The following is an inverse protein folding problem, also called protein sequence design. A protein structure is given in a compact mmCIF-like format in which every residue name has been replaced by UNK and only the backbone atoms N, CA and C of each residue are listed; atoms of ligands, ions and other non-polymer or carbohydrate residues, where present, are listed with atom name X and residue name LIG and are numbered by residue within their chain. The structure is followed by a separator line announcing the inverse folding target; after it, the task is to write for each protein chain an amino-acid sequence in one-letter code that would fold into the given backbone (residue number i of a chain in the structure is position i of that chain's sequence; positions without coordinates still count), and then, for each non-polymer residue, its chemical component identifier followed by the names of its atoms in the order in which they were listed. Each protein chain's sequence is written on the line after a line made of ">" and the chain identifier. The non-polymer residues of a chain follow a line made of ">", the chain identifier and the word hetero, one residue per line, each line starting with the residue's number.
data_IF_408785824241
#
_entry.id   IF_408785824241
#
_cell.length_a   1.000
_cell.length_b   1.000
_cell.length_c   1.000
_cell.angle_alpha   90.00
_cell.angle_beta   90.00
_cell.angle_gamma   90.00
#
_symmetry.space_group_name_H-M   'P 1'
#
loop_
_entity.id
_entity.type
_entity.pdbx_description
1 polymer ?
#
# COMPACT_ATOMS: atom_id res chain seq x y z
N UNK A 1 -23.57 -8.44 12.54
CA UNK A 1 -22.37 -9.08 12.50
C UNK A 1 -21.86 -7.60 11.18
N UNK A 2 -20.38 -7.15 12.01
CA UNK A 2 -20.14 -5.73 11.40
C UNK A 2 -19.71 -5.76 9.63
N UNK A 3 -20.27 -5.21 9.03
CA UNK A 3 -20.14 -4.89 7.33
C UNK A 3 -18.53 -4.39 7.22
N UNK A 4 -17.59 -4.14 6.39
CA UNK A 4 -16.26 -3.62 6.21
C UNK A 4 -16.32 -3.41 4.43
N UNK A 5 -16.00 -2.43 3.85
CA UNK A 5 -15.62 -1.95 2.78
C UNK A 5 -14.58 -1.28 2.50
N UNK A 6 -13.73 -1.64 1.92
CA UNK A 6 -12.44 -1.19 0.79
C UNK A 6 -12.54 -0.79 -0.09
N UNK A 7 -12.61 0.83 -0.22
CA UNK A 7 -12.43 1.10 -1.81
C UNK A 7 -10.96 1.86 -2.01
N UNK A 8 -10.43 0.87 -2.75
CA UNK A 8 -9.14 1.41 -3.51
C UNK A 8 -8.85 2.95 -4.67
N UNK A 9 -8.23 3.58 -4.00
CA UNK A 9 -8.35 4.79 -4.96
C UNK A 9 -7.32 5.05 -6.27
N UNK A 10 -7.55 5.32 -6.94
CA UNK A 10 -6.63 5.48 -8.77
C UNK A 10 -6.47 6.72 -8.29
N UNK A 11 -5.47 7.42 -9.39
CA UNK A 11 -4.31 8.52 -8.73
C UNK A 11 -5.28 9.44 -9.28
N UNK A 12 -5.92 9.49 -10.44
CA UNK A 12 -7.20 10.55 -10.51
C UNK A 12 -8.30 10.71 -9.89
N UNK A 13 -8.95 8.86 -9.06
CA UNK A 13 -10.12 9.86 -8.05
C UNK A 13 -9.47 10.14 -6.86
N UNK A 14 -8.00 9.73 -6.58
CA UNK A 14 -7.35 11.12 -5.44
C UNK A 14 -7.63 12.07 -5.79
N UNK A 15 -6.70 12.57 -6.89
CA UNK A 15 -6.82 14.00 -7.62
C UNK A 15 -8.01 14.34 -7.65
N UNK A 16 -8.68 14.26 -7.75
CA UNK A 16 -10.50 14.36 -7.93
C UNK A 16 -10.72 14.77 -6.40
N UNK A 17 -10.60 14.10 -5.28
CA UNK A 17 -10.69 14.21 -3.76
C UNK A 17 -9.99 15.55 -3.36
N UNK A 18 -8.74 15.85 -4.04
CA UNK A 18 -8.30 17.02 -3.83
C UNK A 18 -9.08 18.31 -4.19
N UNK A 19 -9.20 17.94 -5.65
CA UNK A 19 -10.08 19.28 -6.88
C UNK A 19 -10.54 19.85 -5.72
N UNK A 20 -12.17 18.98 -5.19
CA UNK A 20 -13.29 19.32 -4.41
C UNK A 20 -13.39 19.67 -3.41
N UNK A 21 -11.71 19.38 -2.57
CA UNK A 21 -11.30 19.84 -0.80
C UNK A 21 -11.72 19.03 -0.25
N UNK A 22 -12.33 17.73 -0.50
CA UNK A 22 -12.28 16.26 0.56
C UNK A 22 -11.07 15.68 0.45
N UNK A 23 -9.94 16.03 0.38
CA UNK A 23 -8.89 15.75 0.85
C UNK A 23 -7.58 17.02 0.52
N UNK A 24 -7.27 17.75 1.36
CA UNK A 24 -6.63 18.64 1.44
C UNK A 24 -4.91 18.53 0.48
N UNK A 25 -4.54 18.96 -0.23
CA UNK A 25 -3.20 19.26 -1.04
C UNK A 25 -2.30 19.07 -0.08
N UNK A 26 -2.13 20.42 0.86
CA UNK A 26 -1.28 20.33 1.88
C UNK A 26 -1.72 19.66 2.95
N UNK A 27 -0.63 18.36 2.81
CA UNK A 27 -0.70 17.41 3.93
C UNK A 27 0.55 17.38 4.83
N UNK A 28 0.59 16.94 5.73
CA UNK A 28 1.72 16.91 6.84
C UNK A 28 2.96 16.06 5.98
N UNK A 29 4.17 15.74 6.55
CA UNK A 29 5.25 15.49 5.47
C UNK A 29 4.65 13.46 5.38
N UNK A 30 4.13 12.97 6.52
CA UNK A 30 4.05 11.75 6.79
C UNK A 30 3.13 10.95 6.16
N UNK A 31 2.16 11.79 5.52
CA UNK A 31 1.38 11.67 4.35
C UNK A 31 1.51 11.29 3.13
N UNK A 32 3.16 12.14 2.38
CA UNK A 32 3.57 12.20 1.65
C UNK A 32 4.53 10.85 1.17
N UNK A 33 5.11 10.90 0.39
CA UNK A 33 5.84 9.85 -0.20
C UNK A 33 5.93 9.05 -1.46
N UNK A 34 5.33 9.52 -2.40
CA UNK A 34 5.25 8.75 -3.62
C UNK A 34 5.40 9.44 -5.02
N UNK A 35 6.04 10.56 -4.86
CA UNK A 35 6.68 11.31 -5.90
C UNK A 35 7.73 10.38 -6.54
N UNK A 36 8.62 9.37 -5.98
CA UNK A 36 9.06 8.31 -6.64
C UNK A 36 8.50 7.72 -7.94
N UNK A 37 7.59 7.63 -7.81
CA UNK A 37 6.48 7.13 -8.92
C UNK A 37 6.67 7.89 -10.35
N UNK A 38 6.44 9.42 -10.22
CA UNK A 38 6.68 9.84 -11.38
C UNK A 38 8.17 9.71 -12.04
N UNK A 39 8.79 8.65 -11.72
CA UNK A 39 10.09 8.65 -12.53
C UNK A 39 9.93 7.17 -13.25
N UNK A 40 9.03 6.33 -12.77
CA UNK A 40 9.31 5.18 -12.85
C UNK A 40 7.38 4.09 -13.38
N UNK A 41 6.95 4.84 -12.49
CA UNK A 41 5.35 4.43 -13.17
C UNK A 41 5.13 5.85 -13.43
N UNK A 42 5.33 6.05 -14.82
CA UNK A 42 4.59 7.13 -15.28
C UNK A 42 3.77 6.82 -16.47
N UNK A 43 3.58 5.72 -16.96
CA UNK A 43 2.27 5.27 -17.54
C UNK A 43 1.21 5.44 -16.45
N UNK A 44 0.28 5.78 -16.94
CA UNK A 44 -1.06 5.78 -15.86
C UNK A 44 -1.82 4.62 -15.63
N UNK A 45 -1.74 3.93 -17.10
CA UNK A 45 -2.10 2.23 -16.87
C UNK A 45 -1.34 1.46 -15.66
N UNK A 46 -0.24 1.32 -15.44
CA UNK A 46 1.47 0.91 -14.92
C UNK A 46 0.62 1.46 -13.57
N UNK A 47 1.00 2.76 -13.59
CA UNK A 47 0.36 3.41 -12.09
C UNK A 47 -1.29 3.10 -11.62
N UNK A 48 -1.87 2.56 -12.28
CA UNK A 48 -3.27 2.32 -11.60
C UNK A 48 -3.50 1.15 -11.29
N UNK A 49 -2.59 0.21 -11.83
CA UNK A 49 -2.43 -1.37 -11.64
C UNK A 49 -1.81 -1.47 -10.19
N UNK A 50 -0.56 -0.44 -9.94
CA UNK A 50 0.50 -0.57 -8.44
C UNK A 50 -0.54 0.07 -7.82
N UNK A 51 -1.93 0.96 -8.05
CA UNK A 51 -2.58 1.41 -6.72
C UNK A 51 -3.67 0.46 -6.70
N UNK A 52 -4.44 -0.24 -7.55
CA UNK A 52 -5.09 -0.90 -7.02
C UNK A 52 -4.80 -2.35 -6.39
N UNK A 53 -3.98 -2.81 -6.75
CA UNK A 53 -2.91 -4.33 -6.17
C UNK A 53 -2.18 -4.09 -4.83
N UNK A 54 -1.91 -2.74 -4.60
CA UNK A 54 -1.50 -3.11 -3.32
C UNK A 54 -1.82 -2.07 -2.35
N UNK A 55 -3.00 -1.69 -2.45
CA UNK A 55 -4.09 -0.69 -1.97
C UNK A 55 -3.44 0.76 -1.19
N UNK A 56 -2.64 1.28 -2.08
CA UNK A 56 -1.92 2.50 -2.35
C UNK A 56 -2.24 3.15 -1.31
N UNK A 57 -3.92 3.48 -1.73
CA UNK A 57 -4.51 4.53 -1.11
C UNK A 57 -6.12 4.14 -0.89
N UNK A 58 -6.74 3.99 0.37
CA UNK A 58 -7.93 3.63 0.53
C UNK A 58 -8.86 4.54 1.35
N UNK A 59 -10.42 4.18 0.74
CA UNK A 59 -11.34 4.77 1.58
C UNK A 59 -12.10 3.22 2.21
N UNK A 60 -11.76 3.30 3.75
CA UNK A 60 -12.53 2.33 4.56
C UNK A 60 -13.82 2.62 4.73
N UNK A 61 -14.29 2.24 4.96
CA UNK A 61 -16.00 2.23 5.05
C UNK A 61 -16.55 0.65 6.18
N UNK A 62 -17.44 1.08 7.30
CA UNK A 62 -17.33 0.31 8.05
C UNK A 62 -18.75 0.45 9.17
N UNK A 63 -19.36 -0.58 9.11
CA UNK A 63 -20.71 -0.74 10.78
C UNK A 63 -19.47 -0.87 11.49
N UNK A 64 -20.09 -0.67 13.14
CA UNK A 64 -19.77 -1.51 14.62
C UNK A 64 -19.48 -2.49 14.67
N UNK A 65 -18.24 -2.72 15.43
CA UNK A 65 -17.69 -4.10 14.99
C UNK A 65 -17.01 -4.74 14.04
N UNK A 66 -17.16 -3.94 13.04
CA UNK A 66 -16.12 -4.54 11.14
C UNK A 66 -15.12 -3.43 12.19
N UNK A 67 -14.23 -4.34 11.11
CA UNK A 67 -12.93 -4.05 11.47
C UNK A 67 -11.62 -4.91 10.93
N UNK A 68 -10.28 -5.19 11.42
CA UNK A 68 -9.01 -5.67 10.76
C UNK A 68 -8.19 -6.63 11.91
N UNK A 69 -8.24 -7.93 11.43
CA UNK A 69 -7.36 -8.55 12.29
C UNK A 69 -6.15 -8.44 12.38
N UNK A 70 -5.48 -8.80 13.42
CA UNK A 70 -4.12 -8.39 13.99
C UNK A 70 -2.80 -8.98 12.57
N UNK A 71 -2.46 -8.30 12.05
CA UNK A 71 -1.84 -8.56 11.25
C UNK A 71 -0.55 -7.46 10.67
N UNK A 72 0.45 -7.30 9.98
CA UNK A 72 1.59 -6.60 9.26
C UNK A 72 1.03 -6.38 8.13
N UNK A 73 1.82 -5.29 7.50
CA UNK A 73 1.35 -4.98 5.89
C UNK A 73 1.97 -5.76 5.13
N UNK A 74 1.76 -6.11 4.19
CA UNK A 74 1.83 -7.27 3.40
C UNK A 74 3.49 -6.53 2.32
N UNK A 75 3.39 -5.49 2.26
CA UNK A 75 4.45 -4.82 1.42
C UNK A 75 5.79 -4.27 2.68
N UNK A 76 5.72 -4.16 3.63
CA UNK A 76 6.41 -3.65 4.48
C UNK A 76 7.17 -2.30 4.47
N UNK A 77 5.55 -1.57 4.10
CA UNK A 77 5.84 -0.16 4.08
C UNK A 77 4.89 0.62 5.16
N UNK A 78 5.36 1.83 5.48
CA UNK A 78 4.47 2.88 6.71
C UNK A 78 3.31 2.87 6.17
N UNK A 79 2.32 3.44 6.77
CA UNK A 79 0.83 3.68 6.68
C UNK A 79 0.83 5.24 7.79
N UNK A 80 -0.48 5.44 6.89
CA UNK A 80 -1.58 6.44 7.75
C UNK A 80 -2.67 6.32 7.49
N UNK A 81 -3.09 6.63 8.72
CA UNK A 81 -5.34 6.60 8.84
C UNK A 81 -5.69 7.88 9.31
N UNK A 82 -6.25 8.85 8.19
CA UNK A 82 -6.49 9.72 8.59
C UNK A 82 -8.70 9.64 8.95
N UNK A 83 -8.96 9.70 9.95
CA UNK A 83 -10.56 9.36 10.66
C UNK A 83 -11.41 10.54 10.46
N UNK A 84 -12.32 10.51 9.34
CA UNK A 84 -12.97 11.47 9.20
C UNK A 84 -14.38 11.39 9.87
N UNK A 85 -14.94 9.94 10.19
CA UNK A 85 -16.16 9.78 10.66
C UNK A 85 -16.26 8.80 11.52
N UNK A 86 -16.70 8.43 12.58
CA UNK A 86 -17.32 7.12 13.50
C UNK A 86 -16.12 7.50 14.96
N UNK A 87 -15.57 6.25 15.16
CA UNK A 87 -14.46 5.71 16.35
C UNK A 87 -14.18 4.44 15.88
N UNK A 88 -12.90 4.36 15.80
CA UNK A 88 -11.71 3.33 15.52
C UNK A 88 -11.15 3.08 16.92
N UNK A 89 -10.95 1.74 17.25
CA UNK A 89 -10.35 1.05 18.01
C UNK A 89 -9.10 0.77 17.34
N UNK A 90 -7.93 0.79 17.71
CA UNK A 90 -6.40 0.39 17.37
C UNK A 90 -5.65 -0.67 18.57
N UNK A 91 -5.11 -1.57 18.32
CA UNK A 91 -4.18 -1.77 19.12
C UNK A 91 -2.97 -2.21 17.86
N UNK A 92 -1.72 -2.12 18.71
CA UNK A 92 -0.40 -1.58 17.89
C UNK A 92 0.55 -2.40 18.52
N UNK A 93 1.37 -3.49 17.97
CA UNK A 93 2.79 -3.86 18.40
C UNK A 93 3.90 -3.55 17.88
N UNK A 94 5.20 -2.83 18.35
CA UNK A 94 6.05 -2.86 17.92
C UNK A 94 7.09 -3.99 17.47
N UNK A 95 7.69 -3.84 16.16
CA UNK A 95 8.56 -4.97 15.71
C UNK A 95 9.56 -5.33 16.93
N UNK A 96 10.13 -6.59 17.37
CA UNK A 96 10.85 -7.31 18.01
C UNK A 96 10.54 -6.82 19.69
N UNK A 97 9.12 -6.82 19.96
CA UNK A 97 8.78 -6.67 21.52
C UNK A 97 9.07 -5.40 21.77
N UNK A 98 9.21 -4.37 21.29
CA UNK A 98 9.05 -3.04 21.92
C UNK A 98 7.86 -2.53 22.43
N UNK A 99 7.24 -3.10 22.98
CA UNK A 99 6.04 -2.44 23.62
C UNK A 99 4.66 -2.61 22.56
N UNK A 100 3.68 -2.68 23.25
CA UNK A 100 2.29 -2.46 22.33
C UNK A 100 1.67 -1.31 23.04
N UNK A 101 0.55 -0.61 22.08
CA UNK A 101 -0.18 0.67 22.37
C UNK A 101 -1.47 0.30 21.82
N UNK A 102 -2.55 1.50 22.75
CA UNK A 102 -3.40 1.00 22.66
C UNK A 102 -4.13 2.54 22.43
N UNK A 103 -5.21 2.51 21.22
CA UNK A 103 -5.70 3.94 21.42
C UNK A 103 -7.11 3.68 20.75
N UNK A 104 -7.71 4.76 20.59
CA UNK A 104 -9.48 4.94 20.35
C UNK A 104 -9.10 6.42 19.06
N UNK A 105 -9.26 6.11 17.90
CA UNK A 105 -8.61 7.25 16.86
C UNK A 105 -10.03 7.91 17.02
N UNK A 106 -10.39 9.24 16.66
CA UNK A 106 -11.72 9.73 16.79
C UNK A 106 -11.75 10.63 14.97
N UNK A 107 -12.66 11.34 14.82
CA UNK A 107 -12.78 12.66 13.64
C UNK A 107 -11.88 13.51 13.40
N UNK A 108 -10.80 13.56 12.42
CA UNK A 108 -9.66 14.19 12.44
C UNK A 108 -8.54 14.30 12.83
N UNK A 109 -8.49 13.02 13.62
CA UNK A 109 -6.86 12.63 14.31
C UNK A 109 -6.38 11.58 12.67
N UNK A 110 -5.42 11.61 13.30
CA UNK A 110 -4.61 10.69 12.10
C UNK A 110 -3.40 9.74 12.81
N UNK A 111 -3.81 8.60 12.55
CA UNK A 111 -2.58 7.59 13.23
C UNK A 111 -1.44 7.37 11.81
N UNK A 112 -0.52 6.95 12.51
CA UNK A 112 0.77 6.54 11.67
C UNK A 112 1.39 5.84 12.61
N UNK A 113 1.92 4.60 11.38
CA UNK A 113 2.56 3.47 12.18
C UNK A 113 3.41 2.96 11.20
N UNK A 114 4.95 2.78 11.68
CA UNK A 114 6.45 2.16 10.65
C UNK A 114 6.48 1.24 10.41
N UNK A 115 6.62 0.39 9.26
CA UNK A 115 7.23 -0.65 8.25
C UNK A 115 7.31 -1.73 9.65
N UNK A 116 6.13 -2.78 9.39
CA UNK A 116 6.22 -4.04 10.56
C UNK A 116 5.83 -3.88 12.01
N UNK A 117 5.12 -3.10 12.00
CA UNK A 117 4.04 -2.89 13.10
C UNK A 117 3.25 -3.72 12.92
N UNK A 118 2.79 -4.56 13.79
CA UNK A 118 1.69 -5.36 14.03
C UNK A 118 0.43 -4.79 14.42
N UNK A 119 -1.01 -4.97 13.86
CA UNK A 119 -2.03 -3.79 14.37
C UNK A 119 -3.20 -4.39 14.14
N UNK A 120 -4.36 -4.23 14.73
CA UNK A 120 -5.78 -4.83 14.90
C UNK A 120 -6.58 -3.96 15.23
N UNK A 121 -7.86 -3.88 14.43
CA UNK A 121 -8.67 -2.57 14.36
C UNK A 121 -9.87 -3.14 14.54
N UNK A 122 -10.85 -2.06 15.03
CA UNK A 122 -12.08 -2.23 15.38
C UNK A 122 -13.10 -0.91 15.05
N UNK A 123 -13.86 -0.92 14.38
CA UNK A 123 -15.18 0.19 14.58
C UNK A 123 -16.03 0.19 15.56
N UNK A 124 -16.13 0.96 16.28
CA UNK A 124 -16.76 1.66 17.48
C UNK A 124 -18.26 1.85 17.11
N UNK A 125 -18.30 2.63 16.12
CA UNK A 125 -19.87 3.51 15.63
C UNK A 125 -20.14 2.60 14.06
N UNK A 126 -21.40 3.65 13.93
CA UNK A 126 -22.24 3.15 12.80
C UNK A 126 -22.17 4.88 11.92
N UNK A 127 -21.67 4.71 10.58
CA UNK A 127 -20.61 4.12 10.16
C UNK A 127 -19.41 4.61 10.66
N UNK A 128 -18.33 4.09 10.55
CA UNK A 128 -16.59 4.55 10.55
C UNK A 128 -16.24 4.78 9.43
N UNK A 129 -15.45 5.86 9.05
CA UNK A 129 -14.79 6.18 7.55
C UNK A 129 -13.76 6.40 8.02
N UNK A 130 -11.98 5.95 7.27
CA UNK A 130 -11.02 6.32 7.30
C UNK A 130 -10.42 6.83 5.80
N UNK A 131 -9.71 7.46 5.81
CA UNK A 131 -8.73 7.57 4.50
C UNK A 131 -7.12 7.06 4.94
N UNK A 132 -7.06 6.13 3.95
CA UNK A 132 -5.72 5.75 4.54
C UNK A 132 -5.06 5.61 3.38
N UNK A 133 -3.06 5.59 3.64
CA UNK A 133 -2.40 5.63 2.29
C UNK A 133 -0.63 5.19 3.30
N UNK A 134 -0.31 4.88 1.85
CA UNK A 134 1.18 3.84 1.55
C UNK A 134 2.06 5.07 2.15
N UNK A 135 2.90 4.79 2.46
CA UNK A 135 4.48 5.12 2.35
C UNK A 135 5.55 4.54 1.92
N UNK A 136 6.27 4.72 1.33
CA UNK A 136 7.79 4.56 1.34
C UNK A 136 9.05 5.68 1.55
N UNK A 137 9.90 5.43 2.63
CA UNK A 137 10.88 6.31 3.03
C UNK A 137 12.37 5.60 3.07
N UNK A 138 13.40 6.66 3.39
CA UNK A 138 15.05 6.03 3.92
C UNK A 138 14.95 4.86 4.06
N UNK A 139 13.83 4.62 5.41
CA UNK A 139 14.24 3.67 6.37
C UNK A 139 13.73 2.22 6.17
N UNK A 140 12.47 2.16 5.16
CA UNK A 140 11.69 0.90 4.46
C UNK A 140 11.95 0.74 3.23
N UNK A 141 12.50 1.38 2.40
CA UNK A 141 12.80 0.92 0.81
C UNK A 141 13.11 -0.30 0.43
N UNK A 142 14.26 -0.54 1.37
CA UNK A 142 14.82 -2.31 0.99
C UNK A 142 13.61 -3.25 1.60
N UNK A 143 13.03 -2.77 2.19
CA UNK A 143 12.16 -4.12 2.83
C UNK A 143 11.54 -4.06 1.68
N UNK A 144 10.32 -2.74 1.24
CA UNK A 144 9.57 -2.53 0.10
C UNK A 144 9.94 -3.58 -1.16
N UNK A 145 11.28 -2.70 -1.55
CA UNK A 145 12.40 -3.39 -2.69
C UNK A 145 11.92 -4.61 -2.57
N UNK A 146 12.68 -5.30 -1.93
CA UNK A 146 12.34 -7.03 -1.97
C UNK A 146 10.85 -7.56 -1.59
N UNK A 147 10.39 -7.07 -1.38
CA UNK A 147 8.49 -7.11 -1.52
C UNK A 147 8.03 -7.50 -3.00
N UNK A 148 8.90 -6.23 -3.28
CA UNK A 148 8.26 -6.02 -4.86
C UNK A 148 8.79 -7.01 -5.91
N UNK A 149 10.40 -7.19 -5.35
CA UNK A 149 10.93 -8.02 -6.67
C UNK A 149 10.42 -9.19 -6.32
N UNK A 150 9.82 -10.10 -5.28
CA UNK A 150 9.24 -11.23 -4.42
C UNK A 150 8.29 -11.42 -5.55
N UNK A 151 7.45 -10.38 -5.67
CA UNK A 151 6.10 -10.75 -5.95
C UNK A 151 6.43 -10.38 -7.55
N UNK A 152 7.31 -9.88 -8.66
CA UNK A 152 7.29 -9.78 -9.68
C UNK A 152 8.14 -10.85 -9.62
N UNK A 153 9.06 -11.97 -8.88
CA UNK A 153 9.75 -13.33 -9.62
C UNK A 153 8.96 -14.34 -9.42
N UNK A 154 7.81 -14.75 -7.94
CA UNK A 154 7.53 -15.57 -7.43
C UNK A 154 5.77 -15.56 -7.21
N UNK A 155 5.60 -14.06 -7.47
CA UNK A 155 4.33 -13.93 -6.97
C UNK A 155 3.61 -14.02 -4.83
N UNK A 156 5.28 -13.68 -4.68
CA UNK A 156 5.13 -13.74 -2.84
C UNK A 156 3.99 -13.58 -2.10
N UNK A 157 3.16 -12.59 -2.71
CA UNK A 157 2.24 -11.54 -1.94
C UNK A 157 0.77 -12.12 -2.95
N UNK A 158 1.08 -12.60 -3.93
CA UNK A 158 0.06 -12.89 -4.48
C UNK A 158 -0.89 -11.80 -4.91
N UNK A 159 -0.67 -10.44 -5.13
CA UNK A 159 -1.00 -9.39 -6.33
C UNK A 159 -1.14 -9.61 -7.73
N UNK A 160 -0.11 -10.35 -8.32
CA UNK A 160 -0.58 -10.57 -9.42
C UNK A 160 -0.22 -9.63 -10.81
N UNK A 161 0.91 -8.93 -10.16
CA UNK A 161 1.24 -8.05 -11.23
C UNK A 161 1.72 -8.60 -12.82
N UNK A 162 1.17 -7.65 -13.66
CA UNK A 162 1.12 -7.77 -14.74
C UNK A 162 2.46 -7.65 -15.03
N UNK A 163 3.26 -7.95 -16.70
CA UNK A 163 4.83 -7.77 -16.99
C UNK A 163 5.21 -6.71 -16.74
N UNK A 164 4.29 -5.74 -17.55
CA UNK A 164 4.91 -3.98 -17.35
C UNK A 164 4.95 -3.45 -16.17
N UNK A 165 4.46 -4.00 -14.98
CA UNK A 165 4.42 -2.98 -13.83
C UNK A 165 5.55 -3.96 -13.51
N UNK A 166 5.79 -4.92 -13.33
CA UNK A 166 7.17 -5.43 -13.26
C UNK A 166 8.40 -5.11 -13.69
N UNK A 167 8.24 -5.06 -15.67
CA UNK A 167 9.27 -4.01 -15.78
C UNK A 167 9.49 -2.51 -15.73
N UNK A 168 8.41 -1.97 -15.19
CA UNK A 168 8.44 -0.68 -14.54
C UNK A 168 8.66 -0.44 -12.82
N UNK A 169 9.13 -1.66 -12.02
CA UNK A 169 9.11 -1.53 -11.00
C UNK A 169 11.07 -2.09 -10.67
N UNK A 170 11.34 -2.97 -12.03
CA UNK A 170 12.94 -3.00 -12.32
C UNK A 170 13.45 -1.32 -12.22
N UNK A 171 13.23 -0.53 -12.94
CA UNK A 171 13.24 0.62 -12.97
C UNK A 171 13.31 1.40 -11.91
N UNK A 172 12.05 1.42 -11.03
CA UNK A 172 11.50 2.05 -9.68
C UNK A 172 12.86 1.86 -8.70
N UNK A 173 13.67 0.64 -8.54
CA UNK A 173 14.28 -0.56 -7.77
C UNK A 173 15.85 0.66 -8.03
N UNK A 174 15.77 1.64 -9.33
CA UNK A 174 17.07 2.05 -9.67
C UNK A 174 17.07 3.44 -8.65
N UNK A 175 15.56 4.12 -9.11
CA UNK A 175 14.96 5.15 -8.43
C UNK A 175 15.26 5.25 -7.15
N UNK A 176 15.19 4.05 -6.24
CA UNK A 176 14.76 4.20 -4.68
C UNK A 176 16.10 3.99 -4.31
N UNK A 177 17.35 3.40 -4.86
CA UNK A 177 18.35 3.49 -4.13
C UNK A 177 19.10 5.05 -4.35
N UNK A 178 18.87 5.65 -5.81
CA UNK A 178 19.21 6.98 -5.65
C UNK A 178 18.85 7.91 -5.18
N UNK A 179 17.59 7.85 -4.94
CA UNK A 179 16.66 9.02 -4.00
C UNK A 179 16.94 8.68 -2.48
N UNK A 180 17.02 7.49 -1.86
CA UNK A 180 17.13 7.25 -0.58
C UNK A 180 18.37 6.97 -0.20
N UNK A 181 19.47 7.22 -1.11
CA UNK A 181 21.01 6.31 -0.31
C UNK A 181 21.81 7.49 -1.25
N UNK A 182 21.52 8.39 -2.01
CA UNK A 182 22.39 9.21 -3.17
C UNK A 182 23.55 8.79 -3.93
N UNK A 183 23.47 7.18 -4.20
CA UNK A 183 24.13 6.21 -4.59
C UNK A 183 23.26 5.20 -5.87
N UNK A 184 23.83 4.85 -6.92
CA UNK A 184 23.08 4.30 -7.64
C UNK A 184 22.90 2.69 -7.00
N UNK A 185 21.86 1.64 -7.48
CA UNK A 185 21.85 0.42 -6.89
C UNK A 185 22.76 -0.90 -7.09
N UNK A 186 23.45 -1.29 -6.14
CA UNK A 186 24.25 -1.92 -6.69
C UNK A 186 24.23 -3.17 -7.44
N UNK A 187 24.74 -3.61 -8.22
CA UNK A 187 24.60 -4.71 -9.50
C UNK A 187 24.18 -5.94 -8.70
N UNK A 188 24.53 -6.55 -7.40
CA UNK A 188 24.66 -7.41 -7.33
C UNK A 188 22.93 -7.86 -6.29
N UNK A 189 22.63 -6.53 -6.34
CA UNK A 189 21.47 -5.96 -5.36
C UNK A 189 20.30 -6.23 -6.83
N UNK A 190 19.17 -7.44 -6.73
CA UNK A 190 18.20 -7.81 -7.12
C UNK A 190 18.01 -7.79 -8.90
N UNK A 191 18.45 -8.24 -9.56
CA UNK A 191 18.53 -8.63 -11.55
C UNK A 191 17.20 -8.50 -11.49
N UNK A 192 17.25 -8.18 -13.06
CA UNK A 192 15.45 -8.12 -13.77
C UNK A 192 14.77 -9.11 -13.22
N UNK A 193 13.48 -8.52 -13.16
CA UNK A 193 12.95 -10.10 -12.76
C UNK A 193 12.77 -11.11 -13.32
N UNK A 194 12.69 -10.14 -14.88
CA UNK A 194 12.41 -11.91 -16.04
C UNK A 194 13.74 -12.69 -16.39
N UNK A 195 15.05 -12.41 -15.56
CA UNK A 195 16.02 -13.02 -15.65
C UNK A 195 15.89 -14.34 -14.40
N UNK A 196 14.70 -13.94 -13.24
CA UNK A 196 14.83 -14.53 -12.25
C UNK A 196 13.75 -15.55 -11.87
N UNK A 197 12.39 -15.16 -12.94
CA UNK A 197 11.44 -15.97 -12.68
C UNK A 197 11.14 -17.31 -13.36
N UNK A 198 10.71 -18.40 -12.86
CA UNK A 198 10.11 -19.26 -13.27
C UNK A 198 9.28 -19.32 -14.86
N UNK A 199 9.30 -20.12 -15.66
CA UNK A 199 7.94 -19.97 -16.98
C UNK A 199 6.77 -20.01 -16.54
N UNK A 200 6.57 -20.48 -15.84
CA UNK A 200 4.83 -20.50 -15.39
C UNK A 200 4.51 -19.24 -14.95
N UNK A 201 5.39 -18.61 -13.64
CA UNK A 201 4.76 -17.24 -13.36
C UNK A 201 5.16 -16.14 -14.54
N UNK A 202 6.40 -16.59 -15.12
CA UNK A 202 6.30 -15.42 -16.43
C UNK A 202 5.46 -15.22 -17.17
N UNK A 203 4.73 -16.55 -17.29
CA UNK A 203 3.38 -16.34 -18.60
C UNK A 203 2.41 -16.10 -18.53
N UNK A 204 2.30 -16.33 -16.58
CA UNK A 204 1.05 -15.70 -15.65
C UNK A 204 1.02 -14.16 -15.49
N UNK A 205 2.14 -13.47 -15.81
CA UNK A 205 2.69 -11.89 -15.83
C UNK A 205 2.34 -11.88 -17.29
N UNK A 206 2.93 -12.58 -17.90
CA UNK A 206 2.42 -12.09 -19.69
C UNK A 206 0.91 -11.86 -19.96
N UNK A 207 -0.04 -13.12 -19.16
CA UNK A 207 -1.68 -12.59 -19.76
C UNK A 207 -1.94 -11.97 -18.84
N UNK A 208 -1.69 -10.92 -17.80
CA UNK A 208 -2.30 -10.15 -16.61
C UNK A 208 -1.39 -9.06 -17.47
N UNK A 209 -2.94 -7.83 -17.34
CA UNK A 209 -2.91 -6.52 -17.96
C UNK A 209 -2.63 -5.52 -16.31
N UNK A 210 -1.89 -4.71 -16.65
CA UNK A 210 -2.34 -3.12 -16.19
C UNK A 210 -4.25 -2.82 -16.50
N UNK A 211 -4.99 -3.33 -17.94
CA UNK A 211 -5.80 -2.31 -18.21
C UNK A 211 -7.11 -3.18 -17.32
N UNK A 212 -6.87 -4.51 -16.66
CA UNK A 212 -7.73 -5.50 -16.35
C UNK A 212 -7.52 -5.50 -15.18
N UNK A 213 -8.66 -5.46 -14.11
CA UNK A 213 -8.57 -6.09 -12.49
C UNK A 213 -8.65 -7.57 -13.08
N UNK A 214 -7.58 -8.22 -12.55
CA UNK A 214 -7.41 -9.42 -12.57
C UNK A 214 -7.39 -9.58 -11.05
N UNK A 215 -7.10 -8.54 -10.01
CA UNK A 215 -7.08 -8.99 -8.74
C UNK A 215 -8.39 -8.33 -8.48
N UNK A 216 -8.96 -9.61 -7.02
CA UNK A 216 -10.35 -9.72 -6.62
C UNK A 216 -10.60 -9.01 -5.66
N UNK A 217 -9.48 -8.38 -5.26
CA UNK A 217 -9.27 -7.19 -4.37
C UNK A 217 -9.23 -8.58 -3.17
N UNK A 218 -8.72 -7.89 -1.97
CA UNK A 218 -9.29 -8.79 -0.28
C UNK A 218 -9.94 -8.17 -0.09
N UNK A 219 -11.49 -7.95 -1.13
CA UNK A 219 -12.33 -7.30 -0.18
C UNK A 219 -13.09 -8.15 1.01
N UNK A 220 -12.50 -8.00 2.13
CA UNK A 220 -12.98 -7.97 3.48
C UNK A 220 -14.35 -7.52 3.35
N UNK A 221 -15.62 -8.00 2.83
CA UNK A 221 -16.68 -8.04 3.21
C UNK A 221 -17.08 -9.26 4.04
N UNK A 222 -16.53 -9.24 5.30
CA UNK A 222 -16.54 -10.57 6.42
C UNK A 222 -18.04 -9.96 6.68
N UNK A 223 -19.19 -11.19 6.26
CA UNK A 223 -20.34 -11.24 6.64
C UNK A 223 -20.67 -11.15 8.08
#
# INVERSE_FOLDING_TARGET
>A
KGRYMHLQLTPDQWAKLEDVGDVPRDRHEVMKGDEWMDHCLADERIRYEFFIKTHWRVILVGSKGAGMFNHTDSLRTSSWHAHVRGKKWWYLCAPKERGCMEAVVEPGEVLFYSTGWWHETQNLLNPTITVTGTRIDKRNFRAVTKMLHGECVRGEVGFKFSSELCDALDTCFESFYSTFTGKPKPAAVFRKWRLETDQDNLKQKLEASPDTNNYDGRNYITE
#
